data_IF_832243581562
#
_entry.id   IF_832243581562
#
_cell.length_a   1.000
_cell.length_b   1.000
_cell.length_c   1.000
_cell.angle_alpha   90.00
_cell.angle_beta   90.00
_cell.angle_gamma   90.00
#
_symmetry.space_group_name_H-M   'P 1'
#
loop_
_entity.id
_entity.type
_entity.pdbx_description
1 polymer ?
#
# COMPACT_ATOMS: atom_id res chain seq x y z
N UNK A 1 49.48 12.15 4.67
CA UNK A 1 49.12 10.87 4.91
C UNK A 1 48.04 10.51 3.94
N UNK A 2 48.34 9.34 3.10
CA UNK A 2 48.31 8.96 1.81
C UNK A 2 47.52 7.68 1.86
N UNK A 3 46.28 7.58 1.17
CA UNK A 3 45.90 6.35 0.45
C UNK A 3 44.61 6.56 0.11
N UNK A 4 43.62 6.36 -1.37
CA UNK A 4 43.84 6.29 -2.02
C UNK A 4 43.89 4.34 -2.18
N UNK A 5 43.43 3.63 -3.15
CA UNK A 5 43.25 2.15 -3.49
C UNK A 5 42.09 1.48 -2.94
N UNK A 6 41.19 1.20 -3.30
CA UNK A 6 40.60 -0.13 -3.10
C UNK A 6 40.75 -0.97 -4.53
N UNK A 7 41.80 -1.65 -4.07
CA UNK A 7 41.81 -2.81 -5.48
C UNK A 7 41.95 -4.00 -4.58
N UNK A 8 40.18 -4.78 -5.12
CA UNK A 8 40.42 -6.01 -4.80
C UNK A 8 40.52 -6.87 -6.48
N UNK A 9 41.78 -7.82 -5.74
CA UNK A 9 42.10 -8.77 -7.07
C UNK A 9 41.56 -10.17 -7.07
N UNK A 10 41.04 -10.69 -7.88
CA UNK A 10 40.80 -11.94 -8.00
C UNK A 10 39.89 -12.83 -8.00
N UNK A 11 39.09 -14.17 -9.03
CA UNK A 11 39.88 -14.41 -9.93
C UNK A 11 38.60 -14.65 -11.27
N UNK A 12 38.37 -13.98 -12.91
CA UNK A 12 37.37 -14.63 -13.25
C UNK A 12 37.76 -15.82 -14.18
N UNK A 13 37.31 -17.16 -13.76
CA UNK A 13 36.61 -18.06 -14.36
C UNK A 13 35.45 -18.53 -15.00
N UNK A 14 35.98 -18.35 -16.68
CA UNK A 14 34.75 -18.44 -17.73
C UNK A 14 35.06 -20.24 -18.08
N UNK A 15 34.08 -21.01 -17.87
CA UNK A 15 33.60 -21.94 -18.63
C UNK A 15 32.53 -22.36 -18.05
N UNK A 16 31.40 -22.88 -18.38
CA UNK A 16 30.92 -23.71 -19.89
C UNK A 16 30.20 -25.10 -19.11
N UNK A 17 29.36 -24.97 -19.55
CA UNK A 17 28.31 -26.50 -19.13
C UNK A 17 26.82 -25.98 -18.42
N UNK A 18 25.87 -25.63 -18.77
CA UNK A 18 24.57 -26.16 -17.83
C UNK A 18 24.51 -27.27 -17.56
N UNK A 19 24.29 -27.86 -15.95
CA UNK A 19 23.88 -29.08 -15.67
C UNK A 19 22.30 -29.13 -15.21
N UNK A 20 21.38 -29.04 -15.54
CA UNK A 20 20.57 -28.87 -15.09
C UNK A 20 20.45 -30.24 -13.97
N UNK A 21 20.13 -29.82 -12.76
CA UNK A 21 20.02 -30.48 -11.55
C UNK A 21 18.29 -30.80 -11.42
N UNK A 22 17.95 -31.98 -11.69
CA UNK A 22 16.65 -32.77 -11.71
C UNK A 22 16.96 -33.43 -10.06
N UNK A 23 16.09 -32.83 -9.63
CA UNK A 23 15.47 -33.25 -8.39
C UNK A 23 14.42 -33.38 -8.21
N UNK A 24 13.62 -34.84 -9.08
CA UNK A 24 12.72 -35.38 -8.95
C UNK A 24 11.96 -36.22 -7.68
N UNK A 25 10.65 -34.86 -7.24
CA UNK A 25 10.39 -35.34 -6.54
C UNK A 25 8.96 -35.69 -7.73
N UNK A 26 8.62 -37.03 -6.99
CA UNK A 26 7.19 -37.93 -7.66
C UNK A 26 5.69 -37.26 -7.21
N UNK A 27 5.64 -35.90 -7.50
CA UNK A 27 3.98 -35.11 -7.04
C UNK A 27 3.37 -34.72 -8.10
N UNK A 28 2.87 -35.52 -9.08
CA UNK A 28 2.26 -34.43 -10.25
C UNK A 28 1.13 -34.03 -9.55
N UNK A 29 1.17 -33.05 -9.72
CA UNK A 29 0.03 -32.14 -9.15
C UNK A 29 -0.88 -31.65 -10.16
N UNK A 30 -2.07 -32.08 -10.38
CA UNK A 30 -2.47 -31.64 -11.78
C UNK A 30 -3.02 -30.54 -11.95
N UNK A 31 -2.89 -30.04 -13.14
CA UNK A 31 -2.95 -27.98 -13.64
C UNK A 31 -4.84 -28.39 -13.07
N UNK A 32 -4.79 -28.40 -12.20
CA UNK A 32 -6.72 -27.96 -12.24
C UNK A 32 -6.90 -26.49 -12.18
N UNK A 33 -7.49 -26.20 -12.99
CA UNK A 33 -8.61 -25.01 -13.79
C UNK A 33 -9.67 -24.76 -12.67
N UNK A 34 -9.63 -24.36 -11.13
CA UNK A 34 -10.98 -23.88 -10.62
C UNK A 34 -10.45 -21.98 -10.07
N UNK A 35 -11.20 -21.60 -10.48
CA UNK A 35 -12.05 -20.59 -10.21
C UNK A 35 -12.17 -20.38 -8.49
N UNK A 36 -11.23 -20.63 -7.70
CA UNK A 36 -11.19 -20.94 -6.27
C UNK A 36 -10.35 -19.35 -5.78
N UNK A 37 -10.74 -18.29 -5.50
CA UNK A 37 -10.28 -17.52 -4.82
C UNK A 37 -10.51 -18.02 -3.37
N UNK A 38 -9.35 -18.89 -2.67
CA UNK A 38 -8.86 -19.32 -1.57
C UNK A 38 -9.77 -17.96 -0.49
N UNK A 39 -10.29 -18.20 0.24
CA UNK A 39 -10.91 -17.15 1.22
C UNK A 39 -9.79 -16.79 2.02
N UNK A 40 -9.09 -15.80 2.31
CA UNK A 40 -8.13 -14.76 3.40
C UNK A 40 -8.81 -15.21 4.57
N UNK A 41 -7.79 -16.25 5.38
CA UNK A 41 -8.41 -16.24 6.94
C UNK A 41 -8.91 -15.09 6.90
N UNK A 42 -10.11 -14.52 7.59
CA UNK A 42 -9.94 -13.15 8.36
C UNK A 42 -10.09 -13.70 9.97
N UNK A 43 -9.17 -13.13 10.37
CA UNK A 43 -9.51 -13.44 11.95
C UNK A 43 -10.53 -12.62 12.46
N UNK A 44 -11.44 -13.21 13.30
CA UNK A 44 -12.27 -12.10 13.45
C UNK A 44 -11.55 -10.79 14.34
N UNK A 45 -11.82 -10.03 13.61
CA UNK A 45 -11.61 -8.58 14.33
C UNK A 45 -12.51 -8.09 15.04
N UNK A 46 -12.09 -7.90 16.51
CA UNK A 46 -13.42 -7.80 17.82
C UNK A 46 -12.76 -6.49 17.55
N UNK A 47 -13.76 -5.51 17.77
CA UNK A 47 -13.72 -4.05 18.26
C UNK A 47 -15.15 -2.70 17.48
N UNK A 48 -15.23 -2.09 18.51
CA UNK A 48 -16.46 -1.21 18.04
C UNK A 48 -16.23 -0.85 16.38
N UNK A 49 -15.32 -0.89 15.29
CA UNK A 49 -15.16 -0.92 13.88
C UNK A 49 -15.27 -1.97 13.37
N UNK A 50 -15.68 -3.44 14.45
CA UNK A 50 -15.39 -4.55 13.49
C UNK A 50 -15.99 -4.74 12.09
N UNK A 51 -15.93 -5.57 11.06
CA UNK A 51 -16.38 -5.36 10.16
C UNK A 51 -16.35 -4.09 8.71
N UNK A 52 -15.42 -2.93 9.43
CA UNK A 52 -15.55 -1.55 8.99
C UNK A 52 -14.23 -1.78 7.88
N UNK A 53 -14.20 -1.81 6.61
CA UNK A 53 -13.46 -1.32 5.83
C UNK A 53 -12.64 -0.75 5.41
N UNK A 54 -11.39 -0.16 5.54
CA UNK A 54 -11.03 1.70 4.85
C UNK A 54 -9.34 1.15 4.19
N UNK A 55 -9.71 2.16 3.21
CA UNK A 55 -8.75 2.36 2.22
C UNK A 55 -7.85 3.51 2.69
N UNK A 56 -6.85 3.22 2.77
CA UNK A 56 -5.78 4.48 3.40
C UNK A 56 -4.74 4.84 2.26
N UNK A 57 -4.93 5.66 1.66
CA UNK A 57 -4.03 6.58 0.64
C UNK A 57 -3.38 6.97 0.98
N UNK A 58 -3.24 7.92 2.67
CA UNK A 58 -2.85 8.98 2.83
C UNK A 58 -1.69 8.76 3.58
N UNK A 59 -0.38 9.61 3.43
CA UNK A 59 0.68 9.78 3.77
C UNK A 59 1.08 10.61 4.86
N UNK A 60 2.28 10.29 5.49
CA UNK A 60 3.19 11.34 6.51
C UNK A 60 2.19 10.75 7.72
N UNK A 61 1.42 11.78 8.78
CA UNK A 61 1.17 10.83 9.87
C UNK A 61 -0.36 11.49 10.40
N UNK A 62 -0.92 12.53 9.73
CA UNK A 62 -2.03 12.85 10.44
C UNK A 62 -3.43 12.11 9.67
N UNK A 63 -3.90 11.54 9.09
CA UNK A 63 -4.55 11.03 7.87
C UNK A 63 -3.86 9.47 8.57
N UNK A 64 -2.94 9.00 7.82
CA UNK A 64 -2.66 7.49 8.29
C UNK A 64 -2.54 7.27 9.62
N UNK A 65 -2.31 7.99 10.73
CA UNK A 65 -2.86 7.70 11.91
C UNK A 65 -3.71 7.82 12.28
N UNK A 66 -4.94 8.28 12.16
CA UNK A 66 -6.35 8.43 12.17
C UNK A 66 -6.92 7.13 11.76
N UNK A 67 -6.58 6.20 10.57
CA UNK A 67 -6.66 5.15 10.02
C UNK A 67 -6.06 4.04 10.84
N UNK A 68 -4.98 4.12 11.72
CA UNK A 68 -4.42 3.30 12.29
C UNK A 68 -5.36 2.88 13.94
N UNK A 69 -6.16 4.09 14.49
CA UNK A 69 -6.66 4.22 15.29
C UNK A 69 -8.09 3.33 14.77
N UNK A 70 -8.47 3.41 13.35
CA UNK A 70 -9.39 2.44 13.28
C UNK A 70 -8.85 1.23 13.34
N UNK A 71 -8.10 0.83 13.11
CA UNK A 71 -7.50 -0.59 12.96
C UNK A 71 -7.40 -1.23 14.16
N UNK A 72 -6.75 -0.37 15.16
CA UNK A 72 -6.86 -0.88 16.36
C UNK A 72 -8.16 -0.69 17.29
N UNK A 73 -9.40 -0.39 16.90
CA UNK A 73 -10.52 -0.43 17.19
C UNK A 73 -11.66 -1.64 15.83
N UNK A 74 -10.60 -2.29 15.13
CA UNK A 74 -11.08 -3.29 14.61
C UNK A 74 -11.58 -3.57 13.05
N UNK A 75 -11.04 -2.26 13.06
CA UNK A 75 -11.59 -2.02 11.34
C UNK A 75 -10.64 -2.52 10.66
N UNK A 76 -10.36 -3.47 9.21
CA UNK A 76 -9.76 -4.13 8.25
C UNK A 76 -9.23 -2.93 7.51
N UNK A 77 -8.19 -2.38 7.55
CA UNK A 77 -7.31 -1.15 6.82
C UNK A 77 -6.35 -1.71 5.86
N UNK A 78 -6.53 -0.83 4.80
CA UNK A 78 -5.82 -1.29 3.71
C UNK A 78 -4.80 -0.53 3.31
N UNK A 79 -3.25 -0.06 3.62
CA UNK A 79 -2.39 1.08 3.07
C UNK A 79 -2.71 0.44 1.41
N UNK A 80 -2.67 1.71 0.85
CA UNK A 80 -2.56 2.05 -0.89
C UNK A 80 -1.08 3.00 -1.03
N UNK A 81 0.17 2.58 -1.20
CA UNK A 81 1.06 3.26 -1.54
C UNK A 81 1.35 3.22 -3.21
N UNK A 82 1.77 4.50 -3.73
CA UNK A 82 2.33 4.93 -5.02
C UNK A 82 3.35 3.93 -5.32
N UNK A 83 4.24 3.37 -6.10
CA UNK A 83 5.30 2.58 -6.84
C UNK A 83 6.57 2.98 -6.23
N UNK A 84 6.87 4.43 -5.91
CA UNK A 84 7.63 5.37 -5.91
C UNK A 84 8.53 5.54 -4.66
N UNK A 85 7.17 4.84 -3.52
CA UNK A 85 7.82 5.08 -2.11
C UNK A 85 7.02 6.22 -1.52
N UNK A 86 6.04 6.41 -1.96
CA UNK A 86 5.69 7.71 -2.20
C UNK A 86 5.26 8.61 -0.76
N UNK A 87 5.23 7.38 0.74
CA UNK A 87 4.75 8.01 2.16
C UNK A 87 6.27 8.52 2.16
N UNK A 88 6.67 9.33 2.62
CA UNK A 88 7.75 9.86 3.08
C UNK A 88 8.19 9.06 4.83
N UNK A 89 7.39 8.60 5.45
CA UNK A 89 7.57 7.57 6.40
C UNK A 89 8.75 6.67 6.13
N UNK A 90 8.25 6.38 5.22
CA UNK A 90 9.37 4.97 4.54
C UNK A 90 10.64 5.66 4.87
N UNK A 91 11.21 6.73 4.98
CA UNK A 91 13.09 6.83 5.05
C UNK A 91 12.89 8.25 6.39
N UNK A 92 11.56 8.38 7.21
CA UNK A 92 11.78 9.57 8.46
C UNK A 92 12.49 8.81 9.59
N UNK A 93 13.62 9.65 10.06
CA UNK A 93 13.73 9.55 11.09
C UNK A 93 12.83 9.63 12.74
N UNK A 94 13.17 8.98 13.73
CA UNK A 94 14.00 8.22 13.74
C UNK A 94 14.33 6.83 13.12
N UNK A 95 15.25 5.79 12.56
CA UNK A 95 15.26 4.70 11.80
C UNK A 95 16.50 3.46 12.44
N UNK A 96 15.41 2.50 13.21
CA UNK A 96 16.20 1.65 14.18
C UNK A 96 16.19 0.14 13.24
N UNK A 97 17.51 -0.60 12.90
CA UNK A 97 17.63 -1.79 12.57
C UNK A 97 17.14 -1.56 11.01
N UNK A 98 17.49 -0.34 10.12
CA UNK A 98 17.08 -0.04 9.16
C UNK A 98 15.52 0.17 9.02
N UNK A 99 14.64 0.15 9.78
CA UNK A 99 13.22 0.15 9.80
C UNK A 99 13.19 1.44 10.54
N UNK A 100 12.26 2.48 9.77
CA UNK A 100 11.60 3.61 10.34
C UNK A 100 10.56 3.58 11.04
N UNK A 101 10.67 4.26 12.31
CA UNK A 101 10.00 4.09 13.17
C UNK A 101 8.29 5.21 12.81
N UNK A 102 8.42 6.06 12.62
CA UNK A 102 7.67 6.85 11.89
C UNK A 102 6.25 6.23 11.55
N UNK A 103 6.67 5.48 10.43
CA UNK A 103 6.06 4.20 9.60
C UNK A 103 5.24 3.05 10.01
N UNK A 104 5.80 2.41 11.27
CA UNK A 104 5.49 1.93 12.18
C UNK A 104 4.41 2.17 12.84
N UNK A 105 4.55 3.67 13.67
CA UNK A 105 3.70 4.65 14.45
C UNK A 105 2.20 4.76 13.33
N UNK A 106 2.28 4.76 12.71
CA UNK A 106 1.32 5.35 11.51
C UNK A 106 0.28 4.31 10.95
N UNK A 107 1.28 2.76 10.47
CA UNK A 107 0.83 1.93 10.05
C UNK A 107 0.83 0.76 10.18
N UNK A 108 0.84 0.38 11.76
CA UNK A 108 0.46 -0.62 12.43
C UNK A 108 -0.52 -1.70 11.80
N UNK A 109 -1.04 -2.86 12.30
CA UNK A 109 -1.87 -3.33 12.03
C UNK A 109 -2.83 -3.70 10.24
N UNK A 110 -2.09 -2.26 9.63
CA UNK A 110 -2.90 -2.09 8.24
C UNK A 110 -1.91 -3.32 7.04
N UNK A 111 -2.76 -3.69 6.12
CA UNK A 111 -2.18 -4.75 4.96
C UNK A 111 -1.89 -3.27 4.07
N UNK A 112 -0.76 -3.67 3.70
CA UNK A 112 -0.55 -3.22 2.15
C UNK A 112 -0.17 -3.81 0.86
N UNK A 113 -0.55 -2.49 -0.13
CA UNK A 113 -0.57 -2.52 -1.45
C UNK A 113 -0.13 -2.02 -2.20
N UNK A 114 0.92 -1.94 -2.75
CA UNK A 114 1.33 -0.88 -4.34
C UNK A 114 0.52 -0.53 -5.32
N UNK A 115 -0.11 0.49 -6.13
CA UNK A 115 -0.99 0.58 -6.93
C UNK A 115 -0.80 2.42 -7.46
N UNK A 116 -0.17 2.18 -8.68
CA UNK A 116 -0.23 3.21 -9.56
C UNK A 116 -1.33 3.97 -10.35
N UNK A 117 -2.03 4.43 -8.95
CA UNK A 117 -3.54 5.49 -9.63
C UNK A 117 -3.18 6.43 -10.46
N UNK A 118 -2.19 6.98 -11.09
CA UNK A 118 -2.03 8.04 -12.14
C UNK A 118 -2.02 7.80 -13.46
N UNK A 119 -1.93 6.39 -13.92
CA UNK A 119 -1.88 5.62 -14.64
C UNK A 119 -3.74 5.00 -14.85
N UNK A 120 -4.29 5.03 -16.24
CA UNK A 120 -5.44 5.04 -16.45
C UNK A 120 -5.91 3.31 -15.68
N UNK A 121 -4.97 2.37 -15.92
CA UNK A 121 -5.16 1.10 -15.68
C UNK A 121 -5.37 1.10 -14.09
N UNK A 122 -4.62 1.61 -13.36
CA UNK A 122 -4.39 1.97 -11.98
C UNK A 122 -5.91 2.80 -11.32
N UNK A 123 -6.04 3.42 -11.95
CA UNK A 123 -7.27 4.25 -11.32
C UNK A 123 -8.89 3.29 -12.05
N UNK A 124 -8.87 2.71 -12.78
CA UNK A 124 -9.97 1.86 -12.86
C UNK A 124 -9.81 0.46 -12.05
N UNK A 125 -8.69 -0.04 -11.67
CA UNK A 125 -8.43 -0.90 -11.01
C UNK A 125 -8.95 -0.09 -9.35
N UNK A 126 -8.38 0.36 -8.76
CA UNK A 126 -8.82 1.69 -7.38
C UNK A 126 -10.56 1.85 -7.10
N UNK A 127 -10.97 2.03 -8.74
CA UNK A 127 -12.23 1.95 -8.66
C UNK A 127 -13.31 0.70 -8.31
N UNK A 128 -12.70 -0.08 -9.41
CA UNK A 128 -13.58 -1.42 -9.28
C UNK A 128 -13.28 -2.03 -7.32
N UNK A 129 -11.96 -1.75 -7.23
CA UNK A 129 -11.84 -2.18 -5.57
C UNK A 129 -12.78 -1.18 -4.46
N UNK A 130 -12.90 -0.28 -4.63
CA UNK A 130 -13.72 0.47 -3.95
C UNK A 130 -15.09 -0.34 -3.49
N UNK A 131 -15.78 -1.17 -4.41
CA UNK A 131 -16.85 -1.50 -3.97
C UNK A 131 -16.42 -2.63 -2.73
N UNK A 132 -15.30 -3.11 -2.30
CA UNK A 132 -15.05 -3.54 -1.45
C UNK A 132 -15.39 -3.13 0.42
N UNK A 133 -14.97 -1.02 -0.15
CA UNK A 133 -14.75 -0.63 0.83
C UNK A 133 -15.49 0.20 1.38
N UNK A 134 -15.92 0.87 2.92
CA UNK A 134 -16.26 1.70 2.94
C UNK A 134 -16.34 2.87 3.40
N UNK A 135 -14.13 3.07 3.57
CA UNK A 135 -13.91 4.57 3.57
C UNK A 135 -12.86 4.33 2.86
N UNK A 136 -12.92 5.62 2.22
CA UNK A 136 -11.41 6.51 1.26
C UNK A 136 -10.94 7.05 2.75
N UNK A 137 -9.29 7.26 2.55
CA UNK A 137 -8.51 7.93 3.39
C UNK A 137 -7.84 8.75 2.41
N UNK A 138 -7.38 9.97 2.29
CA UNK A 138 -6.03 10.63 1.86
C UNK A 138 -6.49 11.68 2.39
N UNK A 139 -4.97 12.41 2.20
CA UNK A 139 -4.41 13.99 2.54
C UNK A 139 -3.74 13.95 1.32
N UNK A 140 -3.71 14.24 0.24
CA UNK A 140 -3.05 14.83 -1.00
C UNK A 140 -3.39 16.23 -0.77
N UNK A 141 -2.20 17.45 -1.33
CA UNK A 141 -2.67 18.84 -1.50
C UNK A 141 -4.67 18.24 -2.13
N UNK A 142 -4.81 20.15 -2.27
CA UNK A 142 -6.12 19.82 -2.47
C UNK A 142 -6.02 19.82 -4.33
N UNK A 143 -6.93 19.13 -4.87
CA UNK A 143 -7.36 19.27 -6.39
C UNK A 143 -6.00 17.83 -6.84
N UNK A 144 -5.48 17.43 -6.47
CA UNK A 144 -4.32 16.35 -6.44
C UNK A 144 -5.36 14.31 -7.06
N UNK A 145 -6.19 14.78 -6.33
CA UNK A 145 -7.45 13.49 -6.68
C UNK A 145 -7.78 13.48 -7.77
N UNK A 146 -8.20 14.82 -8.04
CA UNK A 146 -9.28 15.28 -9.17
C UNK A 146 -8.49 15.41 -10.37
N UNK A 147 -7.02 15.98 -10.42
CA UNK A 147 -6.10 15.51 -11.65
C UNK A 147 -5.42 14.32 -11.68
N UNK A 148 -5.96 13.42 -11.17
CA UNK A 148 -5.78 11.77 -11.39
C UNK A 148 -7.14 11.69 -11.69
N UNK A 149 -8.37 12.13 -11.59
CA UNK A 149 -9.51 11.47 -12.21
C UNK A 149 -10.30 10.82 -11.48
N UNK A 150 -9.78 10.89 -9.92
CA UNK A 150 -10.65 10.57 -9.04
C UNK A 150 -11.15 11.51 -7.62
N UNK A 151 -12.15 12.36 -8.16
CA UNK A 151 -12.31 13.44 -7.61
C UNK A 151 -13.78 12.53 -7.13
N UNK A 152 -14.35 13.52 -6.26
CA UNK A 152 -15.58 12.73 -5.14
C UNK A 152 -16.57 12.17 -5.93
N UNK A 153 -17.25 12.72 -7.22
CA UNK A 153 -18.30 12.21 -8.03
C UNK A 153 -17.88 11.10 -8.63
N UNK A 154 -16.90 10.70 -9.10
CA UNK A 154 -16.32 9.97 -9.33
C UNK A 154 -16.20 8.27 -8.65
N UNK A 155 -15.40 8.73 -7.59
CA UNK A 155 -15.71 8.22 -6.32
C UNK A 155 -17.05 7.21 -6.01
N UNK A 156 -17.80 8.24 -5.77
CA UNK A 156 -19.17 7.79 -5.26
C UNK A 156 -19.99 7.17 -6.54
N UNK A 157 -20.07 7.41 -8.02
CA UNK A 157 -20.29 6.50 -8.63
C UNK A 157 -19.92 5.44 -8.74
N UNK A 158 -19.04 4.88 -8.52
CA UNK A 158 -18.11 3.35 -8.09
C UNK A 158 -18.31 2.91 -7.02
N UNK A 159 -19.06 3.75 -6.23
CA UNK A 159 -19.73 3.07 -4.41
C UNK A 159 -19.68 4.13 -3.85
N UNK A 160 -21.78 4.38 -4.14
CA UNK A 160 -22.53 5.37 -3.25
C UNK A 160 -22.56 5.51 -1.81
N UNK A 161 -22.23 4.09 -1.35
CA UNK A 161 -21.65 3.85 0.07
C UNK A 161 -20.92 4.78 0.68
N UNK A 162 -19.49 4.81 -0.28
CA UNK A 162 -18.42 5.32 0.19
C UNK A 162 -18.38 6.65 1.08
N UNK A 163 -17.69 6.50 2.23
CA UNK A 163 -17.23 7.62 2.82
C UNK A 163 -16.09 7.76 2.78
N UNK A 164 -15.80 9.18 2.42
CA UNK A 164 -14.73 9.88 1.27
C UNK A 164 -14.01 10.70 3.09
N UNK A 165 -13.22 10.67 3.41
CA UNK A 165 -11.75 11.28 4.57
C UNK A 165 -11.20 11.97 3.65
N UNK A 166 -11.08 13.66 3.87
CA UNK A 166 -10.20 14.32 2.85
C UNK A 166 -9.48 15.31 3.70
N UNK A 167 -8.17 14.64 3.99
CA UNK A 167 -7.60 15.77 5.44
C UNK A 167 -6.31 16.61 4.69
N UNK A 168 -6.69 18.18 4.76
CA UNK A 168 -5.70 18.82 4.15
C UNK A 168 -5.31 20.24 5.17
N UNK A 169 -4.52 20.71 5.17
CA UNK A 169 -4.25 21.64 6.42
C UNK A 169 -5.02 22.85 6.21
N UNK A 170 -5.86 23.24 5.47
CA UNK A 170 -6.70 24.27 5.27
C UNK A 170 -8.15 23.81 4.81
N UNK A 171 -8.33 22.82 4.79
CA UNK A 171 -9.49 22.01 4.42
C UNK A 171 -9.48 21.87 2.64
N UNK A 172 -10.54 21.33 2.22
CA UNK A 172 -11.17 21.40 0.31
C UNK A 172 -11.56 22.81 -0.36
N UNK A 173 -12.17 23.77 0.95
CA UNK A 173 -12.80 24.97 0.32
C UNK A 173 -11.99 25.99 1.00
N UNK A 174 -12.21 27.24 0.58
CA UNK A 174 -11.58 28.34 1.18
C UNK A 174 -10.48 29.45 0.74
N UNK A 175 -10.59 30.54 1.49
CA UNK A 175 -9.13 31.51 1.06
C UNK A 175 -7.93 31.07 0.91
N UNK A 176 -7.58 29.95 1.80
CA UNK A 176 -6.32 29.32 2.51
C UNK A 176 -6.02 28.17 1.36
N UNK A 177 -7.16 27.07 0.68
CA UNK A 177 -7.34 26.26 0.68
C UNK A 177 -6.49 25.75 -0.66
#
# INVERSE_FOLDING_TARGET
>A
MRNTDCGYTGPVAKTGTAVCGLVRSSHTLPCGNTKESLPLKTHPNTGALAGVRILDMATVLAAPFGATLCADHGAEVVKLELPDGSDPLRGLQPVKDGVPLWWKVANRGKKGITLDVRKPQGRELLLRMLAQFDVLVENFRTGTMDRWGLDAQTLLQANPRLVILRLTGFGQTGPYA
#
